data_IF_492738448577
#
_entry.id   IF_492738448577
#
_cell.length_a   1.000
_cell.length_b   1.000
_cell.length_c   1.000
_cell.angle_alpha   90.00
_cell.angle_beta   90.00
_cell.angle_gamma   90.00
#
_symmetry.space_group_name_H-M   'P 1'
#
loop_
_entity.id
_entity.type
_entity.pdbx_description
1 polymer ?
#
# COMPACT_ATOMS: atom_id res chain seq x y z
N UNK A 1 -12.44 32.75 -29.60
CA UNK A 1 -13.23 32.16 -29.27
C UNK A 1 -12.94 30.45 -28.95
N UNK A 2 -12.57 30.06 -27.96
CA UNK A 2 -12.19 28.87 -27.43
C UNK A 2 -12.82 27.96 -26.60
N UNK A 3 -12.82 26.44 -27.14
CA UNK A 3 -13.89 25.58 -26.12
C UNK A 3 -13.04 25.30 -24.96
N UNK A 4 -14.32 25.32 -24.25
CA UNK A 4 -13.72 25.16 -22.33
C UNK A 4 -14.33 23.71 -22.54
N UNK A 5 -13.13 23.00 -22.57
CA UNK A 5 -13.39 21.57 -21.83
C UNK A 5 -12.90 21.16 -20.49
N UNK A 6 -14.62 20.43 -20.16
CA UNK A 6 -15.11 19.88 -18.40
C UNK A 6 -14.26 19.42 -18.45
N UNK A 7 -12.80 19.67 -17.48
CA UNK A 7 -12.41 18.40 -16.64
C UNK A 7 -13.08 18.08 -15.54
N UNK A 8 -13.89 17.06 -15.98
CA UNK A 8 -14.40 16.57 -14.50
C UNK A 8 -13.22 15.39 -13.81
N UNK A 9 -12.40 15.84 -12.80
CA UNK A 9 -11.70 15.71 -11.78
C UNK A 9 -12.26 13.80 -11.38
N UNK A 10 -10.82 13.53 -11.94
CA UNK A 10 -10.37 12.19 -11.15
C UNK A 10 -9.97 12.64 -9.91
N UNK A 11 -10.99 11.38 -9.41
CA UNK A 11 -9.67 11.42 -7.75
C UNK A 11 -8.23 10.97 -7.50
N UNK A 12 -7.19 12.35 -7.42
CA UNK A 12 -5.98 12.03 -7.41
C UNK A 12 -5.68 10.90 -6.24
N UNK A 13 -5.56 9.73 -7.10
CA UNK A 13 -4.97 8.46 -6.01
C UNK A 13 -3.68 8.87 -6.74
N UNK A 14 -2.81 9.37 -5.37
CA UNK A 14 -1.62 9.94 -5.61
C UNK A 14 -1.05 8.74 -5.91
N UNK A 15 0.28 8.82 -7.04
CA UNK A 15 1.24 7.44 -7.14
C UNK A 15 1.96 7.33 -5.66
N UNK A 16 1.29 6.13 -4.92
CA UNK A 16 2.48 6.23 -3.92
C UNK A 16 3.44 5.30 -4.38
N UNK A 17 4.34 6.43 -5.08
CA UNK A 17 5.41 5.60 -6.32
C UNK A 17 6.72 6.47 -5.50
N UNK A 18 7.30 5.87 -3.80
CA UNK A 18 8.33 6.48 -3.83
C UNK A 18 8.69 6.36 -2.17
N UNK A 19 7.50 5.85 -1.51
CA UNK A 19 7.96 5.35 -0.13
C UNK A 19 7.98 3.88 -0.60
N UNK A 20 9.52 3.47 -0.25
CA UNK A 20 10.06 1.98 0.43
C UNK A 20 9.09 1.07 1.15
N UNK A 21 8.08 0.20 1.07
CA UNK A 21 7.11 -0.52 2.16
C UNK A 21 8.38 -0.80 3.12
N UNK A 22 7.97 -0.72 4.19
CA UNK A 22 9.02 -1.29 5.16
C UNK A 22 10.27 -1.82 5.15
N UNK A 23 10.84 -0.23 5.07
CA UNK A 23 12.20 -0.39 4.94
C UNK A 23 13.19 -1.12 5.82
N UNK A 24 13.89 -2.42 5.35
CA UNK A 24 14.49 -3.38 6.03
C UNK A 24 13.72 -4.18 6.67
N UNK A 25 12.51 -4.29 6.61
CA UNK A 25 11.95 -5.85 6.44
C UNK A 25 11.99 -6.43 5.16
N UNK A 26 11.90 -5.84 3.53
CA UNK A 26 11.95 -6.84 2.56
C UNK A 26 13.46 -6.41 2.10
N UNK A 27 13.98 -7.55 1.18
CA UNK A 27 15.04 -7.21 1.06
C UNK A 27 15.36 -6.18 -0.16
N UNK A 28 14.58 -6.26 -0.96
CA UNK A 28 14.32 -4.68 -1.83
C UNK A 28 12.71 -4.39 -2.48
N UNK A 29 12.77 -3.31 -2.36
CA UNK A 29 11.85 -2.59 -2.81
C UNK A 29 10.34 -3.62 -3.54
N UNK A 30 10.89 -3.68 -4.88
CA UNK A 30 10.27 -4.81 -5.70
C UNK A 30 9.66 -5.72 -5.02
N UNK A 31 10.22 -6.29 -3.69
CA UNK A 31 9.60 -7.72 -3.05
C UNK A 31 8.34 -6.77 -2.10
N UNK A 32 8.84 -5.99 -1.90
CA UNK A 32 7.62 -4.96 -1.05
C UNK A 32 6.41 -4.59 -1.80
N UNK A 33 6.38 -4.24 -3.08
CA UNK A 33 5.67 -3.90 -4.37
C UNK A 33 4.88 -5.18 -4.75
N UNK A 34 5.57 -5.94 -4.97
CA UNK A 34 4.84 -7.24 -5.32
C UNK A 34 3.83 -8.13 -4.10
N UNK A 35 4.67 -8.05 -3.03
CA UNK A 35 4.14 -8.31 -1.78
C UNK A 35 2.88 -7.63 -1.40
N UNK A 36 2.92 -6.23 -1.52
CA UNK A 36 2.11 -5.50 -1.25
C UNK A 36 0.49 -5.28 -2.83
N UNK A 37 0.92 -5.93 -4.00
CA UNK A 37 0.32 -6.00 -4.90
C UNK A 37 -0.39 -7.53 -5.34
N UNK A 38 -0.05 -8.28 -3.87
CA UNK A 38 -0.85 -9.38 -3.26
C UNK A 38 -1.69 -9.60 -2.76
N UNK A 39 -1.80 -8.26 -1.80
CA UNK A 39 -2.93 -7.67 -1.04
C UNK A 39 -4.15 -7.38 -1.82
N UNK A 40 -5.12 -7.26 -1.11
CA UNK A 40 -6.30 -6.28 -1.53
C UNK A 40 -6.12 -5.03 -1.21
N UNK A 41 -6.62 -4.06 -2.04
CA UNK A 41 -6.67 -2.57 -1.92
C UNK A 41 -6.89 -1.77 -0.37
N UNK A 42 -7.64 -2.46 0.17
CA UNK A 42 -7.88 -2.38 1.91
C UNK A 42 -6.52 -2.51 2.57
N UNK A 43 -6.51 -4.05 2.27
CA UNK A 43 -5.30 -4.60 2.97
C UNK A 43 -4.16 -3.87 3.37
N UNK A 44 -3.62 -3.57 1.96
CA UNK A 44 -2.47 -2.83 1.23
C UNK A 44 -2.55 -1.44 1.58
N UNK A 45 -3.67 -0.87 1.84
CA UNK A 45 -3.61 0.53 2.31
C UNK A 45 -3.51 0.68 3.99
N UNK A 46 -4.09 -0.31 4.71
CA UNK A 46 -3.90 -0.32 5.93
C UNK A 46 -2.50 -0.70 6.47
N UNK A 47 -2.17 -2.04 6.24
CA UNK A 47 -0.40 -2.04 5.85
C UNK A 47 0.42 -1.02 5.78
N UNK A 48 0.47 0.24 4.88
CA UNK A 48 1.18 1.19 4.50
C UNK A 48 0.91 2.15 5.80
N UNK A 49 -0.26 2.20 6.16
CA UNK A 49 -0.38 3.40 7.22
C UNK A 49 -0.37 2.68 8.37
N UNK A 50 0.24 1.31 8.52
CA UNK A 50 0.67 0.98 10.18
C UNK A 50 2.36 0.27 9.69
N UNK A 51 2.63 0.75 8.28
CA UNK A 51 4.32 0.16 8.23
C UNK A 51 5.49 0.40 9.18
N UNK A 52 4.92 1.72 9.98
CA UNK A 52 5.99 1.83 10.63
C UNK A 52 6.09 1.45 12.15
N UNK A 53 5.32 0.77 12.59
CA UNK A 53 4.94 -0.43 13.17
C UNK A 53 5.24 -1.62 13.38
N UNK A 54 5.90 -2.29 12.02
CA UNK A 54 5.89 -3.71 11.47
C UNK A 54 7.48 -3.30 11.76
N UNK A 55 8.14 -3.94 12.41
CA UNK A 55 9.84 -4.70 12.77
C UNK A 55 10.05 -5.69 11.88
N UNK A 56 9.09 -6.68 11.82
CA UNK A 56 9.45 -7.86 10.65
C UNK A 56 8.35 -7.89 10.02
N UNK A 57 9.01 -8.33 8.67
CA UNK A 57 7.45 -9.49 8.42
C UNK A 57 6.74 -9.96 8.60
N UNK A 58 6.79 -11.03 9.80
CA UNK A 58 6.07 -11.80 10.40
C UNK A 58 4.84 -10.59 11.13
N UNK A 59 5.23 -9.77 11.68
CA UNK A 59 4.54 -8.84 11.92
C UNK A 59 2.89 -8.08 10.46
N UNK A 60 4.07 -8.02 10.07
CA UNK A 60 2.84 -7.82 8.77
C UNK A 60 1.83 -8.55 8.35
N UNK A 61 2.49 -10.38 8.09
CA UNK A 61 1.16 -11.24 8.06
C UNK A 61 0.33 -11.42 9.03
N UNK A 62 1.07 -11.23 10.25
CA UNK A 62 -0.19 -11.88 11.10
C UNK A 62 -0.96 -9.98 11.29
N UNK A 63 -1.01 -9.13 11.01
CA UNK A 63 -1.95 -7.83 10.67
C UNK A 63 -2.63 -8.37 9.71
N UNK A 64 -1.75 -8.67 8.54
CA UNK A 64 -3.12 -9.11 7.63
C UNK A 64 -4.02 -10.16 8.24
N UNK A 65 -3.35 -11.33 8.91
CA UNK A 65 -4.69 -12.33 9.11
C UNK A 65 -5.44 -12.02 10.28
N UNK A 66 -5.35 -10.98 11.21
CA UNK A 66 -6.33 -10.06 12.16
C UNK A 66 -7.10 -9.49 11.41
N UNK A 67 -6.45 -8.72 10.21
CA UNK A 67 -7.72 -8.16 9.16
C UNK A 67 -8.75 -9.34 8.98
N UNK A 68 -7.86 -10.05 8.17
CA UNK A 68 -8.97 -11.06 7.02
C UNK A 68 -9.70 -11.99 8.48
N UNK A 69 -9.62 -11.85 9.88
CA UNK A 69 -10.34 -12.74 10.63
C UNK A 69 -9.57 -14.40 10.67
N UNK A 70 -8.44 -14.46 9.97
CA UNK A 70 -7.63 -15.81 10.42
C UNK A 70 -7.21 -15.58 11.65
N UNK A 71 -7.88 -16.20 12.55
CA UNK A 71 -7.28 -16.39 14.16
C UNK A 71 -7.47 -18.16 14.33
#
# INVERSE_FOLDING_TARGET
MDPMQGSIMNPSMSPISGFAFAPGIFVSDHEGEDFLSSLDSDTRDYVIKHTDEFRTRQDIVDCINKLHGKS
#
